data_IF_240580073750
#
_entry.id   IF_240580073750
#
_cell.length_a   1.000
_cell.length_b   1.000
_cell.length_c   1.000
_cell.angle_alpha   90.00
_cell.angle_beta   90.00
_cell.angle_gamma   90.00
#
_symmetry.space_group_name_H-M   'P 1'
#
loop_
_entity.id
_entity.type
_entity.pdbx_description
1 polymer ?
#
# COMPACT_ATOMS: atom_id res chain seq x y z
N UNK A 1 -42.42 1.52 12.19
CA UNK A 1 -42.01 1.13 10.73
C UNK A 1 -40.50 0.88 10.59
N UNK A 2 -40.29 -0.93 10.76
CA UNK A 2 -39.04 -1.26 11.16
C UNK A 2 -37.86 -0.88 9.71
N UNK A 3 -36.60 -0.74 9.94
CA UNK A 3 -35.33 -0.18 9.70
C UNK A 3 -35.15 -1.70 8.82
N UNK A 4 -34.21 -1.75 7.59
CA UNK A 4 -33.44 -2.49 6.63
C UNK A 4 -32.39 -3.33 7.32
N UNK A 5 -32.43 -4.63 7.64
CA UNK A 5 -31.10 -5.65 7.80
C UNK A 5 -29.98 -5.40 6.81
N UNK A 6 -28.90 -5.43 7.34
CA UNK A 6 -27.93 -5.88 6.49
C UNK A 6 -27.47 -7.04 6.22
N UNK A 7 -26.75 -8.01 4.91
CA UNK A 7 -26.23 -8.99 5.79
C UNK A 7 -24.78 -8.65 5.03
N UNK A 8 -23.61 -8.28 5.81
CA UNK A 8 -22.20 -8.32 5.99
C UNK A 8 -21.38 -10.01 5.28
N UNK A 9 -21.21 -10.10 4.15
CA UNK A 9 -19.84 -11.28 3.82
C UNK A 9 -18.94 -10.68 2.93
N UNK A 10 -18.19 -10.91 3.83
CA UNK A 10 -16.50 -10.52 3.49
C UNK A 10 -15.47 -11.61 3.61
N UNK A 11 -15.18 -12.49 2.90
CA UNK A 11 -14.10 -13.66 3.11
C UNK A 11 -12.87 -12.57 3.17
N UNK A 12 -11.97 -13.15 4.56
CA UNK A 12 -10.94 -13.17 4.57
C UNK A 12 -9.91 -13.75 3.66
N UNK A 13 -9.19 -13.43 3.00
CA UNK A 13 -7.71 -14.38 2.18
C UNK A 13 -6.23 -13.76 2.84
N UNK A 14 -5.93 -14.86 3.58
CA UNK A 14 -4.99 -14.67 4.28
C UNK A 14 -3.41 -15.12 3.07
N UNK A 15 -2.69 -14.10 2.76
CA UNK A 15 -1.76 -15.07 1.86
C UNK A 15 -0.41 -14.94 2.85
N UNK A 16 -0.27 -16.24 3.08
CA UNK A 16 1.33 -16.82 3.81
C UNK A 16 2.44 -16.38 2.83
N UNK A 17 3.74 -15.68 3.87
CA UNK A 17 5.25 -16.33 3.05
C UNK A 17 5.72 -16.57 3.78
N UNK A 18 6.30 -17.75 4.36
CA UNK A 18 7.16 -18.68 4.53
C UNK A 18 8.32 -18.59 4.18
N UNK A 19 9.71 -17.81 4.07
CA UNK A 19 11.06 -18.90 3.90
C UNK A 19 11.60 -18.79 5.23
N UNK A 20 12.33 -20.16 5.63
CA UNK A 20 12.66 -20.36 6.95
C UNK A 20 13.51 -21.14 6.57
N UNK A 21 14.75 -21.14 7.83
CA UNK A 21 16.32 -22.04 8.10
C UNK A 21 17.23 -21.32 7.18
N UNK A 22 18.49 -21.31 7.82
CA UNK A 22 19.19 -21.64 9.11
C UNK A 22 20.11 -21.50 9.46
N UNK A 23 20.85 -21.00 10.79
CA UNK A 23 21.40 -21.25 11.46
C UNK A 23 22.79 -21.68 11.46
N UNK A 24 23.62 -21.12 12.50
CA UNK A 24 24.52 -21.91 13.41
C UNK A 24 25.71 -20.83 14.03
N UNK A 25 25.73 -21.01 15.37
CA UNK A 25 26.53 -20.47 16.00
C UNK A 25 27.75 -19.11 16.17
N UNK A 26 27.54 -18.38 17.34
CA UNK A 26 28.81 -18.54 18.24
C UNK A 26 28.21 -17.93 19.49
N UNK A 27 28.57 -18.47 20.49
CA UNK A 27 29.08 -18.14 22.16
C UNK A 27 29.71 -16.60 22.69
N UNK A 28 29.06 -16.29 23.75
CA UNK A 28 29.69 -15.15 25.38
C UNK A 28 30.33 -14.17 24.76
N UNK A 29 30.51 -13.07 25.20
CA UNK A 29 31.22 -12.43 26.48
C UNK A 29 30.90 -11.13 27.05
N UNK A 30 30.65 -11.10 28.08
CA UNK A 30 30.81 -9.97 28.98
C UNK A 30 31.88 -9.53 29.16
N UNK A 31 32.61 -8.50 28.57
CA UNK A 31 33.85 -8.32 28.95
C UNK A 31 34.46 -6.83 28.16
N UNK A 32 34.61 -5.40 29.24
CA UNK A 32 35.74 -4.71 28.63
C UNK A 32 35.84 -3.55 27.78
N UNK A 33 35.96 -2.60 27.71
CA UNK A 33 36.55 -1.24 27.51
C UNK A 33 38.34 -1.46 26.27
N UNK A 34 38.44 -1.11 25.23
CA UNK A 34 39.43 -1.37 25.02
C UNK A 34 40.56 -0.19 25.62
N UNK A 35 41.15 -0.20 25.70
CA UNK A 35 42.69 0.23 26.02
C UNK A 35 43.61 0.04 24.70
N UNK A 36 44.31 0.73 24.17
CA UNK A 36 45.19 1.15 23.63
C UNK A 36 45.75 1.85 22.56
N UNK A 37 46.69 2.86 22.79
CA UNK A 37 47.74 3.28 21.50
C UNK A 37 46.95 3.81 20.44
N UNK A 38 47.45 5.35 20.13
CA UNK A 38 48.69 5.74 19.92
C UNK A 38 48.93 7.35 20.22
N UNK A 39 49.04 8.16 21.16
CA UNK A 39 49.69 9.17 20.97
C UNK A 39 50.44 9.81 22.43
N UNK A 40 52.32 9.55 22.00
CA UNK A 40 53.08 10.21 22.62
C UNK A 40 53.06 10.18 24.12
N UNK A 41 53.47 9.64 25.24
CA UNK A 41 54.00 9.73 26.37
C UNK A 41 54.99 10.92 26.35
N UNK A 42 54.58 12.43 26.30
CA UNK A 42 55.29 13.31 26.77
C UNK A 42 55.44 12.99 28.37
N UNK A 43 56.73 12.42 28.80
CA UNK A 43 57.14 12.59 29.87
C UNK A 43 57.66 14.47 30.16
N UNK A 44 56.63 15.00 30.79
CA UNK A 44 57.29 16.05 31.49
C UNK A 44 56.69 15.04 33.09
N UNK A 45 58.13 15.28 34.25
CA UNK A 45 58.46 15.85 35.16
C UNK A 45 57.66 16.04 35.71
N UNK A 46 56.78 15.08 36.66
CA UNK A 46 56.44 15.71 37.95
C UNK A 46 56.98 15.88 39.31
N UNK A 47 58.07 16.38 39.11
CA UNK A 47 58.66 16.79 40.47
C UNK A 47 58.14 18.09 40.94
N UNK A 48 57.58 17.62 41.98
CA UNK A 48 56.50 18.74 43.23
C UNK A 48 56.71 19.81 42.75
N UNK A 49 55.36 20.22 41.58
CA UNK A 49 54.68 21.08 41.37
C UNK A 49 54.06 21.89 43.03
N UNK A 50 54.84 23.15 43.20
CA UNK A 50 54.28 23.69 44.65
C UNK A 50 52.67 23.69 44.56
N UNK A 51 52.25 23.03 45.89
CA UNK A 51 50.82 23.32 45.93
C UNK A 51 50.36 24.88 45.60
N UNK A 52 50.54 25.79 46.19
CA UNK A 52 50.60 26.91 45.29
C UNK A 52 50.60 27.43 44.06
N UNK A 53 51.34 26.30 43.16
CA UNK A 53 51.06 27.08 41.60
C UNK A 53 49.73 26.07 41.06
N UNK A 54 49.44 24.79 42.01
CA UNK A 54 48.32 23.90 41.47
C UNK A 54 47.17 24.73 41.83
N UNK A 55 47.43 25.29 43.28
CA UNK A 55 45.60 26.44 43.47
C UNK A 55 46.10 27.49 42.82
N UNK A 56 47.23 27.94 42.21
CA UNK A 56 46.96 29.15 41.77
C UNK A 56 46.57 29.00 40.12
N UNK A 57 46.33 27.65 39.72
CA UNK A 57 45.94 27.43 38.44
C UNK A 57 44.01 27.87 38.27
N UNK A 58 44.11 28.63 37.74
CA UNK A 58 43.10 28.86 37.12
C UNK A 58 42.23 27.87 36.60
N UNK A 59 41.17 27.34 36.93
CA UNK A 59 40.37 26.50 35.68
C UNK A 59 39.69 26.92 34.69
N UNK A 60 39.93 26.62 32.93
CA UNK A 60 39.52 26.64 32.38
C UNK A 60 38.23 26.90 32.38
N UNK A 61 37.79 28.13 31.56
CA UNK A 61 36.37 28.71 31.83
C UNK A 61 35.72 27.33 31.14
N UNK A 62 34.35 26.79 32.07
CA UNK A 62 33.43 25.75 31.48
C UNK A 62 32.55 26.60 30.19
N UNK A 63 32.52 26.27 28.55
CA UNK A 63 31.53 26.76 28.15
C UNK A 63 30.16 25.88 28.02
N UNK A 64 29.43 26.04 28.93
CA UNK A 64 28.24 25.32 28.70
C UNK A 64 26.89 25.15 27.78
N UNK A 65 27.29 26.21 26.86
CA UNK A 65 26.95 26.80 25.87
C UNK A 65 27.03 25.69 24.64
N UNK A 66 28.58 25.37 24.14
CA UNK A 66 29.18 24.29 23.16
C UNK A 66 28.62 23.24 23.91
N UNK A 67 29.01 23.19 25.34
CA UNK A 67 28.66 21.27 25.55
C UNK A 67 27.83 20.65 26.14
N UNK A 68 26.75 21.28 26.22
CA UNK A 68 25.20 21.06 27.29
C UNK A 68 23.86 21.63 26.03
N UNK A 69 24.51 22.76 25.85
CA UNK A 69 22.91 23.12 25.34
C UNK A 69 22.68 22.74 23.94
N UNK A 70 23.80 23.42 23.31
CA UNK A 70 23.60 22.87 21.69
C UNK A 70 23.23 21.75 21.21
N UNK A 71 23.81 21.07 21.53
CA UNK A 71 23.08 19.30 21.29
C UNK A 71 22.26 19.00 21.10
N UNK A 72 21.67 19.80 22.18
CA UNK A 72 20.02 19.90 22.60
C UNK A 72 19.31 20.48 22.15
N UNK A 73 19.54 21.78 21.31
CA UNK A 73 19.17 22.21 20.51
C UNK A 73 19.01 21.59 19.07
N UNK A 74 20.41 20.97 18.81
CA UNK A 74 20.40 20.51 17.40
C UNK A 74 19.67 18.95 17.72
N UNK A 75 19.71 18.12 18.69
CA UNK A 75 18.62 17.26 18.27
C UNK A 75 16.97 17.77 18.61
N UNK A 76 16.64 18.82 19.65
CA UNK A 76 15.26 19.58 19.53
C UNK A 76 14.53 19.58 17.91
N UNK A 77 16.16 20.61 17.16
CA UNK A 77 15.70 21.18 15.51
C UNK A 77 15.57 19.93 14.93
N UNK A 78 16.28 18.71 15.14
CA UNK A 78 16.07 17.71 14.51
C UNK A 78 14.64 16.43 14.30
N UNK A 79 14.54 16.44 16.20
CA UNK A 79 12.67 15.81 15.92
C UNK A 79 11.82 16.67 15.41
N UNK A 80 12.15 18.18 15.64
CA UNK A 80 10.73 18.96 15.16
C UNK A 80 11.02 18.54 13.59
N UNK A 81 12.13 18.39 12.66
CA UNK A 81 11.92 18.36 11.30
C UNK A 81 11.94 16.90 11.18
N UNK A 82 11.88 15.85 11.75
CA UNK A 82 11.46 14.46 11.27
C UNK A 82 10.12 14.23 11.91
N UNK A 83 9.51 15.02 12.61
CA UNK A 83 7.79 15.16 13.09
C UNK A 83 7.56 15.75 11.92
N UNK A 84 7.64 16.84 11.00
CA UNK A 84 7.37 16.97 10.06
C UNK A 84 7.59 16.55 9.03
N UNK A 85 8.47 15.57 8.85
CA UNK A 85 9.01 14.80 7.47
C UNK A 85 7.63 13.84 7.64
N UNK A 86 7.52 13.58 8.75
CA UNK A 86 6.53 11.55 9.20
C UNK A 86 5.09 12.57 8.96
N UNK A 87 4.95 13.69 9.55
CA UNK A 87 3.58 14.11 9.12
C UNK A 87 3.39 14.30 7.79
N UNK A 88 4.06 14.61 6.68
CA UNK A 88 3.99 15.03 5.47
C UNK A 88 4.21 13.35 4.57
N UNK A 89 4.85 12.62 4.91
CA UNK A 89 4.32 11.16 4.40
C UNK A 89 3.43 10.55 4.31
N UNK A 90 2.74 10.97 6.22
CA UNK A 90 1.34 10.43 6.59
C UNK A 90 0.28 11.05 5.63
N UNK A 91 0.41 12.35 5.31
CA UNK A 91 -0.81 12.89 4.64
C UNK A 91 -0.82 12.11 3.15
N UNK A 92 0.49 12.15 2.85
CA UNK A 92 0.92 11.66 1.21
C UNK A 92 -0.14 10.12 0.60
N UNK A 93 0.58 9.36 1.99
CA UNK A 93 -0.14 8.01 2.14
C UNK A 93 -2.12 7.98 1.99
N UNK A 94 -2.37 8.80 3.17
CA UNK A 94 -3.41 8.91 3.27
C UNK A 94 -4.30 9.95 1.82
N UNK A 95 -4.18 10.73 0.99
CA UNK A 95 -4.51 11.29 -0.31
C UNK A 95 -4.51 10.39 -1.23
N UNK A 96 -2.88 9.32 -1.10
CA UNK A 96 -3.38 8.23 -2.26
C UNK A 96 -4.24 7.14 -2.05
N UNK A 97 -4.26 6.76 -0.66
CA UNK A 97 -5.63 5.78 -0.78
C UNK A 97 -7.08 6.26 -1.25
N UNK A 98 -7.33 7.63 -0.63
CA UNK A 98 -8.17 8.03 -0.43
C UNK A 98 -8.32 8.22 -2.03
N UNK A 99 -7.24 8.91 -3.15
CA UNK A 99 -7.83 8.96 -4.04
C UNK A 99 -8.04 7.62 -4.88
N UNK A 100 -7.10 6.61 -4.58
CA UNK A 100 -8.02 5.21 -4.94
C UNK A 100 -8.84 4.62 -4.64
N UNK A 101 -9.63 4.93 -3.29
CA UNK A 101 -10.32 4.33 -2.88
C UNK A 101 -11.72 5.11 -3.25
N UNK A 102 -11.84 6.37 -3.73
CA UNK A 102 -12.68 7.02 -4.37
C UNK A 102 -12.54 7.01 -6.00
N UNK A 103 -11.97 6.39 -6.89
CA UNK A 103 -11.79 6.05 -7.83
C UNK A 103 -12.31 4.63 -8.11
N UNK A 104 -11.85 3.63 -7.40
CA UNK A 104 -12.31 2.34 -7.78
C UNK A 104 -13.48 2.07 -7.54
N UNK A 105 -14.68 2.37 -6.80
CA UNK A 105 -16.16 1.99 -7.13
C UNK A 105 -16.53 2.62 -8.55
N UNK A 106 -16.27 3.46 -8.90
CA UNK A 106 -16.45 4.36 -10.34
C UNK A 106 -15.72 3.54 -11.39
N UNK A 107 -15.03 3.19 -11.46
CA UNK A 107 -14.22 2.10 -12.19
C UNK A 107 -14.82 0.78 -12.13
N UNK A 108 -15.22 -0.09 -11.24
CA UNK A 108 -15.65 -1.12 -11.57
C UNK A 108 -16.66 -0.88 -11.20
N UNK A 109 -18.11 -0.42 -11.27
CA UNK A 109 -19.37 0.05 -11.97
C UNK A 109 -19.17 0.24 -13.47
N UNK A 110 -18.10 1.29 -14.11
CA UNK A 110 -18.42 1.39 -14.89
C UNK A 110 -17.99 -0.15 -15.90
N UNK A 111 -17.15 -0.99 -15.60
CA UNK A 111 -16.64 -2.10 -16.12
C UNK A 111 -17.70 -2.96 -16.36
N UNK A 112 -18.97 -3.12 -14.93
CA UNK A 112 -20.17 -3.96 -14.67
C UNK A 112 -21.00 -3.25 -15.70
N UNK A 113 -20.90 -2.00 -16.26
CA UNK A 113 -21.94 -1.47 -17.22
C UNK A 113 -21.66 -1.76 -17.96
N UNK A 114 -20.18 -1.88 -19.13
CA UNK A 114 -20.00 -2.54 -20.10
C UNK A 114 -20.00 -3.50 -20.23
N UNK A 115 -19.46 -4.94 -19.48
CA UNK A 115 -20.12 -6.12 -19.50
C UNK A 115 -21.83 -6.14 -19.57
N UNK A 116 -22.73 -5.44 -19.25
CA UNK A 116 -23.76 -5.25 -18.97
C UNK A 116 -24.64 -5.45 -20.74
N UNK A 117 -24.17 -4.30 -21.39
CA UNK A 117 -24.58 -3.66 -22.60
C UNK A 117 -23.62 -4.12 -23.54
N UNK A 118 -22.29 -4.96 -23.55
CA UNK A 118 -22.10 -6.18 -24.14
C UNK A 118 -23.19 -7.62 -24.40
N UNK A 119 -23.69 -7.98 -23.20
CA UNK A 119 -24.63 -8.69 -23.31
C UNK A 119 -25.71 -9.01 -23.34
N UNK A 120 -26.25 -7.20 -22.89
CA UNK A 120 -27.50 -6.61 -24.08
C UNK A 120 -27.49 -6.71 -26.02
N UNK A 121 -26.37 -6.41 -25.86
CA UNK A 121 -26.07 -6.40 -27.57
C UNK A 121 -26.04 -7.77 -28.12
N UNK A 122 -24.89 -8.88 -27.40
CA UNK A 122 -25.33 -10.18 -27.75
C UNK A 122 -27.08 -11.43 -27.69
N UNK A 123 -27.70 -10.81 -26.65
CA UNK A 123 -29.14 -11.21 -26.99
C UNK A 123 -29.57 -10.30 -27.88
N UNK A 124 -29.82 -9.18 -28.09
CA UNK A 124 -30.19 -8.94 -29.11
C UNK A 124 -29.90 -8.83 -30.16
N UNK A 125 -29.09 -8.96 -30.52
CA UNK A 125 -28.72 -10.45 -32.19
C UNK A 125 -29.12 -11.46 -32.34
N UNK A 126 -28.88 -12.32 -31.16
CA UNK A 126 -29.76 -13.51 -31.20
C UNK A 126 -31.29 -13.30 -31.41
N UNK A 127 -31.87 -12.73 -30.77
CA UNK A 127 -33.36 -12.68 -31.03
C UNK A 127 -33.50 -12.03 -32.06
N UNK A 128 -33.10 -11.10 -32.83
CA UNK A 128 -32.71 -10.42 -34.31
C UNK A 128 -32.29 -12.09 -35.24
N UNK A 129 -31.54 -12.90 -35.02
CA UNK A 129 -31.48 -14.14 -35.73
C UNK A 129 -32.83 -15.29 -35.78
N UNK A 130 -33.72 -15.10 -34.73
CA UNK A 130 -34.54 -15.87 -34.38
C UNK A 130 -35.66 -15.81 -35.02
N UNK A 131 -36.15 -14.05 -34.87
CA UNK A 131 -37.29 -13.62 -35.93
C UNK A 131 -36.46 -14.12 -37.34
N UNK A 132 -35.68 -14.14 -37.34
CA UNK A 132 -35.45 -14.52 -39.19
C UNK A 132 -35.90 -15.59 -39.42
N UNK A 133 -35.88 -16.62 -38.57
CA UNK A 133 -35.60 -17.75 -38.76
C UNK A 133 -37.03 -18.06 -38.92
N UNK A 134 -37.92 -17.53 -37.61
CA UNK A 134 -39.35 -17.73 -37.64
C UNK A 134 -40.45 -17.35 -39.19
N UNK A 135 -40.21 -15.85 -39.40
CA UNK A 135 -40.00 -15.29 -40.36
C UNK A 135 -39.83 -16.75 -41.88
N UNK A 136 -38.71 -16.78 -42.20
CA UNK A 136 -38.46 -18.33 -43.05
C UNK A 136 -39.27 -19.34 -42.94
N UNK A 137 -39.71 -19.48 -41.31
CA UNK A 137 -40.28 -20.78 -41.21
C UNK A 137 -41.89 -20.54 -41.94
N UNK A 138 -42.60 -19.63 -41.48
CA UNK A 138 -43.84 -18.76 -42.03
C UNK A 138 -43.92 -19.13 -43.35
N UNK A 139 -42.89 -18.38 -44.05
CA UNK A 139 -42.96 -18.22 -45.30
C UNK A 139 -42.94 -20.10 -45.98
N UNK A 140 -42.24 -20.41 -45.18
CA UNK A 140 -42.20 -22.32 -45.70
C UNK A 140 -43.30 -22.66 -46.31
N UNK A 141 -44.30 -22.58 -45.07
CA UNK A 141 -45.32 -23.28 -44.10
C UNK A 141 -46.17 -22.70 -45.29
N UNK A 142 -46.23 -20.95 -45.44
CA UNK A 142 -47.10 -20.05 -46.45
C UNK A 142 -47.08 -21.35 -47.83
N UNK A 143 -45.76 -21.41 -47.87
CA UNK A 143 -45.59 -22.37 -49.53
C UNK A 143 -46.85 -23.64 -49.58
N UNK A 144 -45.83 -24.05 -48.81
CA UNK A 144 -46.54 -25.94 -48.54
C UNK A 144 -48.20 -25.79 -48.66
N UNK A 145 -48.53 -24.85 -47.90
CA UNK A 145 -50.23 -24.54 -47.62
C UNK A 145 -50.56 -24.19 -48.82
N UNK A 146 -50.15 -23.56 -49.76
CA UNK A 146 -50.25 -22.96 -51.46
C UNK A 146 -50.49 -24.07 -52.68
N UNK A 147 -49.42 -24.97 -51.82
CA UNK A 147 -49.13 -26.26 -53.00
C UNK A 147 -49.98 -27.16 -52.65
N UNK A 148 -50.41 -27.72 -51.23
CA UNK A 148 -51.80 -28.32 -50.92
C UNK A 148 -52.57 -28.27 -51.18
N UNK A 149 -53.08 -26.57 -50.99
CA UNK A 149 -54.40 -26.31 -51.68
C UNK A 149 -54.79 -26.36 -53.68
N UNK A 150 -53.32 -26.52 -54.16
CA UNK A 150 -53.17 -26.66 -55.57
C UNK A 150 -53.69 -27.84 -55.67
N UNK A 151 -53.11 -28.94 -55.10
CA UNK A 151 -52.70 -30.51 -55.14
C UNK A 151 -54.25 -31.04 -54.94
N UNK A 152 -55.10 -30.01 -53.99
CA UNK A 152 -56.23 -30.80 -53.48
C UNK A 152 -57.97 -30.70 -54.02
N UNK A 153 -57.57 -29.23 -54.84
CA UNK A 153 -58.61 -28.83 -55.65
C UNK A 153 -59.19 -27.84 -54.93
N UNK A 154 -59.67 -27.85 -53.01
CA UNK A 154 -59.60 -26.96 -52.24
C UNK A 154 -59.52 -25.83 -52.36
N UNK A 155 -59.77 -25.01 -53.36
CA UNK A 155 -59.60 -23.37 -54.20
C UNK A 155 -59.65 -22.92 -52.19
N UNK A 156 -59.55 -21.19 -52.13
CA UNK A 156 -59.48 -20.93 -50.99
C UNK A 156 -60.72 -20.76 -50.11
#
# INVERSE_FOLDING_TARGET
MSTPSNPSTTTSTATSNQVKTNDEGNTSTVSSTPRDGTSKPSQQQHRDRPLTEIIGQTFPSFDHHSIVVKPFEEEAARDAAFSQELSAMLLDVMLETHAWASARPKHESQVAVQKFEKKISQVMEVEKEQEQTRERLNEFVGRMKTALAALTGLGP
#
